data_IF_269982592546
#
_entry.id   IF_269982592546
#
_cell.length_a   1.000
_cell.length_b   1.000
_cell.length_c   1.000
_cell.angle_alpha   90.00
_cell.angle_beta   90.00
_cell.angle_gamma   90.00
#
_symmetry.space_group_name_H-M   'P 1'
#
loop_
_entity.id
_entity.type
_entity.pdbx_description
1 polymer ?
#
# COMPACT_ATOMS: atom_id res chain seq x y z
N UNK A 1 23.44 -12.29 1.80
CA UNK A 1 22.49 -11.98 1.19
C UNK A 1 22.56 -12.62 -0.62
N UNK A 2 23.79 -12.34 -0.84
CA UNK A 2 23.62 -12.52 -2.90
C UNK A 2 23.65 -14.51 -2.47
N UNK A 3 24.35 -14.99 -1.62
CA UNK A 3 24.43 -16.54 -1.60
C UNK A 3 23.22 -16.95 -0.96
N UNK A 4 22.48 -16.28 -0.11
CA UNK A 4 21.22 -16.71 0.27
C UNK A 4 19.84 -16.68 -1.05
N UNK A 5 19.81 -15.62 -1.93
CA UNK A 5 19.41 -15.59 -3.41
C UNK A 5 19.19 -16.47 -4.09
N UNK A 6 20.82 -16.71 -4.14
CA UNK A 6 21.52 -18.03 -5.21
C UNK A 6 20.40 -18.92 -4.90
N UNK A 7 20.43 -19.77 -3.50
CA UNK A 7 19.56 -21.10 -3.28
C UNK A 7 18.43 -21.19 -3.71
N UNK A 8 17.03 -19.73 -3.75
CA UNK A 8 15.95 -20.01 -3.94
C UNK A 8 15.90 -20.75 -4.93
N UNK A 9 14.61 -22.11 -5.36
CA UNK A 9 15.02 -22.73 -6.47
C UNK A 9 14.67 -22.37 -7.78
N UNK A 10 13.64 -21.44 -7.74
CA UNK A 10 13.41 -20.56 -8.81
C UNK A 10 14.77 -19.16 -9.70
N UNK A 11 15.73 -18.92 -8.54
CA UNK A 11 16.55 -18.65 -9.18
C UNK A 11 18.53 -19.51 -9.72
N UNK A 12 18.63 -18.69 -10.85
CA UNK A 12 19.53 -19.31 -11.64
C UNK A 12 21.07 -18.59 -11.29
N UNK A 13 20.98 -17.03 -11.13
CA UNK A 13 22.05 -16.25 -10.64
C UNK A 13 21.55 -15.45 -9.90
N UNK A 14 22.51 -14.81 -9.21
CA UNK A 14 22.07 -13.70 -8.25
C UNK A 14 23.34 -12.30 -8.25
N UNK A 15 22.95 -11.48 -7.69
CA UNK A 15 24.02 -10.31 -7.36
C UNK A 15 23.24 -9.95 -6.59
N UNK A 16 23.74 -8.64 -5.45
CA UNK A 16 23.09 -8.02 -4.66
C UNK A 16 24.19 -6.73 -4.53
N UNK A 17 23.85 -5.48 -4.81
CA UNK A 17 24.81 -4.37 -4.33
C UNK A 17 23.63 -3.21 -4.03
N UNK A 18 24.62 -2.33 -3.19
CA UNK A 18 23.75 -1.26 -2.91
C UNK A 18 24.19 -0.01 -3.48
N UNK A 19 23.08 0.45 -3.72
CA UNK A 19 22.89 1.75 -4.45
C UNK A 19 21.99 2.84 -3.07
N UNK A 20 23.02 4.49 -3.66
CA UNK A 20 22.32 5.93 -2.99
C UNK A 20 21.27 5.51 -3.86
N UNK A 21 20.02 6.60 -3.67
CA UNK A 21 19.04 7.28 -4.05
C UNK A 21 19.43 8.19 -3.81
N UNK A 22 18.51 9.24 -4.45
CA UNK A 22 18.90 10.61 -4.63
C UNK A 22 18.37 11.75 -3.60
N UNK A 23 18.03 11.03 -2.61
CA UNK A 23 18.03 11.33 -0.93
C UNK A 23 19.06 10.97 -0.16
N UNK A 24 19.90 10.03 -0.62
CA UNK A 24 21.54 9.78 0.02
C UNK A 24 20.78 8.60 0.73
N UNK A 25 20.24 8.12 0.75
CA UNK A 25 19.29 6.65 1.32
C UNK A 25 19.90 5.34 0.64
N UNK A 26 20.84 4.70 1.46
CA UNK A 26 21.53 3.61 0.73
C UNK A 26 20.30 2.44 0.53
N UNK A 27 20.35 1.89 -0.29
CA UNK A 27 18.87 0.92 -0.80
C UNK A 27 20.16 -0.47 -1.21
N UNK A 28 19.37 -1.26 -0.79
CA UNK A 28 19.74 -2.99 -1.14
C UNK A 28 19.12 -3.38 -2.27
N UNK A 29 19.56 -3.13 -3.63
CA UNK A 29 19.16 -4.01 -5.07
C UNK A 29 19.41 -5.21 -5.30
N UNK A 30 18.76 -6.26 -5.43
CA UNK A 30 18.60 -7.54 -5.70
C UNK A 30 18.69 -8.02 -7.16
N UNK A 31 19.65 -8.40 -7.85
CA UNK A 31 19.35 -8.91 -9.05
C UNK A 31 19.81 -9.92 -9.15
N UNK A 32 18.59 -10.73 -10.02
CA UNK A 32 18.87 -12.18 -10.10
C UNK A 32 18.37 -12.57 -11.83
N UNK A 33 18.65 -13.74 -12.03
CA UNK A 33 18.28 -14.13 -12.94
C UNK A 33 17.60 -15.60 -13.03
N UNK A 34 16.29 -15.84 -13.58
CA UNK A 34 15.18 -16.71 -13.42
C UNK A 34 15.55 -17.94 -13.64
N UNK A 35 15.52 -19.03 -13.31
CA UNK A 35 15.59 -20.81 -13.77
C UNK A 35 14.81 -21.06 -14.71
N UNK A 36 13.29 -20.53 -14.35
CA UNK A 36 12.19 -20.66 -15.40
C UNK A 36 11.37 -19.10 -15.30
N UNK A 37 10.72 -19.44 -16.75
CA UNK A 37 9.72 -18.55 -17.16
C UNK A 37 8.40 -19.03 -17.50
N UNK A 38 7.50 -17.98 -16.19
CA UNK A 38 7.96 -17.29 -15.51
C UNK A 38 8.36 -17.23 -14.19
N UNK A 39 9.74 -16.47 -13.72
CA UNK A 39 9.96 -16.74 -12.72
C UNK A 39 9.65 -16.46 -11.45
N UNK A 40 10.05 -16.49 -10.35
CA UNK A 40 9.83 -15.91 -9.14
C UNK A 40 8.87 -14.85 -9.02
N UNK A 41 8.07 -14.55 -8.42
CA UNK A 41 7.44 -13.33 -7.89
C UNK A 41 8.57 -12.21 -6.75
N UNK A 42 8.47 -10.99 -6.70
CA UNK A 42 9.22 -10.50 -5.67
C UNK A 42 8.82 -10.54 -4.31
N UNK A 43 7.62 -11.00 -4.07
CA UNK A 43 7.61 -11.42 -2.46
C UNK A 43 7.57 -12.66 -2.15
N UNK A 44 7.53 -13.66 -3.13
CA UNK A 44 8.57 -15.11 -2.78
C UNK A 44 9.89 -15.07 -2.61
N UNK A 45 10.52 -14.24 -3.05
CA UNK A 45 11.91 -14.41 -3.43
C UNK A 45 12.09 -12.92 -1.75
N UNK A 46 11.07 -12.31 -1.28
CA UNK A 46 11.13 -11.17 -0.21
C UNK A 46 10.78 -12.25 1.02
N UNK A 47 9.94 -12.99 0.81
CA UNK A 47 9.41 -13.73 1.63
C UNK A 47 10.85 -15.50 2.56
N UNK A 48 11.60 -15.88 1.41
CA UNK A 48 12.83 -16.67 1.54
C UNK A 48 13.44 -15.63 2.07
N UNK A 49 13.57 -14.96 1.89
CA UNK A 49 15.04 -13.97 2.42
C UNK A 49 15.10 -13.61 3.84
N UNK A 50 13.68 -12.96 4.47
CA UNK A 50 12.99 -13.06 5.19
C UNK A 50 13.75 -13.86 6.38
N UNK A 51 12.90 -15.35 5.96
CA UNK A 51 13.24 -16.49 6.96
C UNK A 51 14.73 -16.52 7.02
N UNK A 52 15.65 -16.13 6.26
CA UNK A 52 17.24 -16.47 6.39
C UNK A 52 17.96 -15.49 6.83
N UNK A 53 17.57 -14.31 6.48
CA UNK A 53 17.92 -13.00 7.06
C UNK A 53 17.30 -11.74 8.09
N UNK A 54 18.61 -11.04 8.47
CA UNK A 54 17.60 -10.14 9.26
C UNK A 54 16.89 -8.66 8.06
N UNK A 55 16.03 -8.19 8.64
CA UNK A 55 15.04 -7.41 7.56
C UNK A 55 16.34 -5.87 6.85
N UNK A 56 16.71 -5.61 7.59
CA UNK A 56 18.20 -4.92 7.04
C UNK A 56 18.95 -5.35 5.68
N UNK A 57 19.11 -6.74 6.10
CA UNK A 57 19.94 -7.12 4.33
C UNK A 57 19.08 -7.96 3.45
N UNK A 58 17.52 -7.53 3.85
CA UNK A 58 16.85 -7.80 2.54
C UNK A 58 16.71 -6.66 1.43
N UNK A 59 16.62 -6.62 -0.02
CA UNK A 59 16.54 -6.06 -1.15
C UNK A 59 15.42 -5.10 -0.58
N UNK A 60 15.27 -3.67 -0.80
CA UNK A 60 14.46 -3.11 -1.29
C UNK A 60 13.97 -3.12 -2.26
N UNK A 61 14.34 -3.27 -3.50
CA UNK A 61 14.24 -3.71 -4.85
C UNK A 61 14.81 -4.81 -5.72
N UNK A 62 14.04 -5.73 -6.08
CA UNK A 62 14.47 -6.49 -7.42
C UNK A 62 14.55 -6.30 -8.37
N UNK A 63 15.72 -7.06 -9.31
CA UNK A 63 15.88 -6.34 -10.93
C UNK A 63 15.96 -7.70 -11.72
N UNK A 64 15.24 -8.26 -12.06
CA UNK A 64 15.01 -9.30 -13.16
C UNK A 64 15.84 -8.81 -14.21
N UNK A 65 17.07 -10.33 -14.66
CA UNK A 65 18.13 -9.57 -15.71
C UNK A 65 18.11 -11.15 -16.63
N UNK A 66 18.49 -11.04 -17.86
CA UNK A 66 17.98 -12.25 -18.84
C UNK A 66 20.00 -12.96 -18.51
N UNK A 67 21.07 -12.17 -17.90
CA UNK A 67 22.45 -12.56 -17.75
C UNK A 67 22.85 -11.93 -16.64
N UNK A 68 23.72 -12.08 -15.90
CA UNK A 68 24.72 -11.26 -14.97
C UNK A 68 25.55 -10.74 -15.90
N UNK A 69 25.65 -9.28 -15.88
CA UNK A 69 26.99 -8.40 -16.54
C UNK A 69 28.40 -9.33 -16.36
N UNK A 70 29.03 -9.89 -16.89
CA UNK A 70 30.81 -10.16 -16.73
C UNK A 70 31.51 -9.15 -17.02
N UNK A 71 32.67 -9.25 -16.78
CA UNK A 71 34.16 -8.34 -17.15
C UNK A 71 34.41 -9.66 -17.78
N UNK A 72 35.77 -9.05 -18.62
CA UNK A 72 36.81 -10.23 -19.66
C UNK A 72 37.13 -11.21 -19.24
N UNK A 73 37.20 -11.11 -16.99
CA UNK A 73 37.61 -12.48 -16.97
C UNK A 73 36.31 -13.00 -16.52
N UNK A 74 35.45 -13.09 -16.54
CA UNK A 74 34.31 -13.97 -16.33
C UNK A 74 33.56 -13.54 -15.03
N UNK A 75 34.19 -12.41 -14.66
CA UNK A 75 33.58 -12.36 -13.14
C UNK A 75 32.32 -11.40 -13.31
N UNK A 76 31.57 -11.31 -12.27
CA UNK A 76 30.61 -10.14 -12.20
C UNK A 76 31.05 -8.42 -11.90
N UNK A 77 30.72 -8.19 -13.30
CA UNK A 77 30.85 -6.47 -13.43
C UNK A 77 29.90 -5.45 -12.97
N UNK A 78 29.78 -5.40 -11.45
CA UNK A 78 29.16 -4.35 -10.58
C UNK A 78 28.76 -3.14 -11.07
N UNK A 79 29.75 -2.30 -12.07
CA UNK A 79 29.51 -1.22 -12.65
C UNK A 79 28.89 -1.34 -13.55
N UNK A 80 28.76 -2.68 -14.47
CA UNK A 80 27.42 -3.03 -15.40
C UNK A 80 26.24 -3.30 -15.07
N UNK A 81 26.27 -3.61 -13.46
CA UNK A 81 24.57 -4.26 -12.99
C UNK A 81 23.57 -2.43 -13.77
N UNK A 82 22.78 -2.61 -14.47
CA UNK A 82 21.46 -1.47 -14.41
C UNK A 82 21.47 -1.42 -13.71
N UNK A 83 21.12 0.16 -13.67
CA UNK A 83 20.26 0.75 -12.36
C UNK A 83 18.58 0.60 -12.64
N UNK A 84 18.19 0.36 -10.86
CA UNK A 84 17.00 -0.39 -10.85
C UNK A 84 15.70 1.15 -11.14
N UNK A 85 16.34 2.02 -11.65
CA UNK A 85 15.05 2.93 -12.05
C UNK A 85 14.27 3.86 -10.87
N UNK A 86 13.55 4.36 -11.73
CA UNK A 86 12.13 4.45 -10.99
C UNK A 86 11.28 4.37 -11.87
N UNK A 87 11.75 3.10 -13.15
CA UNK A 87 10.32 2.96 -13.77
C UNK A 87 9.33 1.59 -12.74
N UNK A 88 8.26 2.42 -13.05
CA UNK A 88 7.41 0.72 -12.52
C UNK A 88 7.60 -0.48 -12.93
N UNK A 89 7.63 -1.60 -12.39
CA UNK A 89 8.10 -2.90 -12.23
C UNK A 89 7.44 -3.17 -13.43
N UNK A 90 7.52 -4.79 -14.27
CA UNK A 90 6.55 -5.40 -15.22
C UNK A 90 6.04 -5.93 -14.30
N UNK A 91 4.58 -5.64 -13.88
CA UNK A 91 3.98 -6.33 -13.06
C UNK A 91 3.08 -6.93 -13.95
N UNK A 92 2.16 -7.88 -13.68
CA UNK A 92 1.02 -8.54 -14.21
C UNK A 92 -0.57 -7.50 -14.72
N UNK A 93 -0.51 -6.69 -13.45
CA UNK A 93 -1.49 -5.61 -13.53
C UNK A 93 -1.34 -4.70 -14.74
N UNK A 94 -2.46 -4.13 -15.40
CA UNK A 94 -2.78 -3.23 -16.21
C UNK A 94 -2.62 -1.94 -15.47
N UNK A 95 -1.93 -0.97 -16.14
CA UNK A 95 -1.68 0.40 -15.09
C UNK A 95 -2.88 1.11 -15.54
N UNK A 96 -3.83 1.58 -14.47
CA UNK A 96 -4.99 2.28 -14.68
C UNK A 96 -4.89 3.37 -13.46
N UNK A 97 -5.17 4.53 -14.38
CA UNK A 97 -5.46 5.91 -13.88
C UNK A 97 -5.95 5.95 -12.48
N UNK A 98 -5.57 6.80 -11.44
CA UNK A 98 -6.11 7.60 -10.18
C UNK A 98 -7.98 7.92 -10.91
N UNK A 99 -8.56 7.59 -10.39
CA UNK A 99 -9.90 8.44 -10.60
C UNK A 99 -10.79 9.43 -9.67
N UNK A 100 -10.25 9.01 -8.63
CA UNK A 100 -10.11 10.11 -7.13
C UNK A 100 -9.10 10.89 -6.73
N UNK A 101 -9.57 11.72 -6.11
CA UNK A 101 -8.45 12.74 -5.58
C UNK A 101 -8.26 11.71 -4.37
N UNK A 102 -8.56 10.80 -3.65
CA UNK A 102 -7.83 9.94 -2.80
C UNK A 102 -7.18 8.86 -3.81
N UNK A 103 -7.30 8.52 -4.60
CA UNK A 103 -6.62 7.69 -5.47
C UNK A 103 -5.22 8.15 -5.99
N UNK A 104 -5.40 9.67 -6.42
CA UNK A 104 -4.36 10.25 -6.64
C UNK A 104 -3.32 10.29 -5.17
N UNK A 105 -3.99 10.69 -4.54
CA UNK A 105 -3.14 11.19 -3.46
C UNK A 105 -1.97 10.01 -2.75
N UNK A 106 -3.16 9.01 -2.96
CA UNK A 106 -2.43 7.77 -2.29
C UNK A 106 -1.23 7.19 -3.43
N UNK A 107 -1.88 7.73 -4.99
CA UNK A 107 -0.96 6.39 -6.04
C UNK A 107 0.94 7.89 -5.78
N UNK A 108 0.63 9.10 -5.84
CA UNK A 108 1.32 10.08 -5.25
C UNK A 108 2.85 9.44 -3.91
N UNK A 109 1.85 9.23 -2.88
CA UNK A 109 2.67 9.12 -1.57
C UNK A 109 3.63 6.95 -1.90
N UNK A 110 2.75 6.79 -2.48
CA UNK A 110 3.54 5.40 -3.01
C UNK A 110 4.26 5.50 -3.71
N UNK A 111 4.24 6.28 -5.09
CA UNK A 111 5.45 6.62 -6.50
C UNK A 111 6.38 7.00 -5.27
N UNK A 112 6.24 7.57 -4.49
CA UNK A 112 7.61 8.41 -4.28
C UNK A 112 8.24 7.27 -3.24
N UNK A 113 7.07 6.78 -1.97
CA UNK A 113 7.92 5.69 -1.11
C UNK A 113 8.71 4.32 -1.84
N UNK A 114 8.03 3.76 -2.77
CA UNK A 114 8.27 3.19 -3.71
C UNK A 114 9.80 3.42 -4.76
N UNK A 115 10.04 4.64 -4.43
CA UNK A 115 10.62 5.57 -5.72
C UNK A 115 10.53 4.79 -7.25
N UNK A 116 9.59 5.26 -7.66
CA UNK A 116 8.78 4.89 -8.96
C UNK A 116 8.22 6.27 -9.15
N UNK A 117 8.07 5.95 -10.92
CA UNK A 117 7.50 7.09 -11.86
C UNK A 117 5.81 7.16 -11.28
N UNK A 118 5.45 5.97 -11.38
CA UNK A 118 3.79 6.12 -11.41
C UNK A 118 3.01 4.45 -10.30
N UNK A 119 2.52 4.42 -10.12
CA UNK A 119 1.48 3.44 -9.46
C UNK A 119 0.14 3.57 -9.75
N UNK A 120 -0.47 2.44 -10.60
CA UNK A 120 -1.68 2.44 -11.20
C UNK A 120 -2.42 1.61 -9.69
N UNK A 121 -3.99 2.44 -9.74
CA UNK A 121 -4.78 1.71 -8.85
C UNK A 121 -4.91 0.33 -8.39
N UNK A 122 -4.45 -0.49 -9.53
CA UNK A 122 -4.85 -1.87 -9.45
C UNK A 122 -3.46 -2.57 -8.82
N UNK A 123 -2.05 -2.12 -8.40
CA UNK A 123 -1.02 -2.66 -8.89
C UNK A 123 -1.00 -2.70 -6.65
N UNK A 124 -0.68 -3.89 -6.94
CA UNK A 124 -0.23 -4.59 -5.51
C UNK A 124 1.11 -4.28 -4.82
N UNK A 125 0.70 -3.38 -3.97
CA UNK A 125 1.75 -2.90 -3.07
C UNK A 125 3.20 -3.84 -3.18
N UNK A 126 3.23 -5.30 -2.73
CA UNK A 126 4.19 -5.71 -2.45
C UNK A 126 4.76 -6.47 -3.96
N UNK A 127 3.75 -6.60 -5.18
CA UNK A 127 4.26 -6.51 -6.62
C UNK A 127 4.89 -5.71 -7.08
N UNK A 128 4.85 -4.32 -6.35
CA UNK A 128 5.63 -3.35 -6.89
C UNK A 128 7.25 -2.91 -5.46
N UNK A 129 7.48 -4.12 -5.01
CA UNK A 129 8.33 -3.83 -4.25
C UNK A 129 8.56 -3.35 -2.42
N UNK A 130 7.32 -3.19 -2.04
CA UNK A 130 6.80 -2.82 -1.01
C UNK A 130 7.01 -3.61 0.28
N UNK A 131 7.22 -3.23 1.34
CA UNK A 131 7.45 -3.95 2.70
C UNK A 131 7.18 -3.24 3.82
N UNK A 132 6.99 -3.85 4.98
CA UNK A 132 6.48 -3.30 6.41
C UNK A 132 7.11 -2.04 6.70
N UNK A 133 8.40 -1.45 6.27
CA UNK A 133 8.63 -0.30 7.06
C UNK A 133 7.74 0.62 5.92
N UNK A 134 8.46 0.51 4.44
CA UNK A 134 7.60 1.69 3.43
C UNK A 134 6.02 1.56 3.51
N UNK A 135 5.58 0.09 4.22
CA UNK A 135 3.61 0.38 4.46
C UNK A 135 3.88 0.88 5.82
N UNK A 136 4.21 1.12 6.88
CA UNK A 136 5.01 2.03 7.96
C UNK A 136 5.25 3.45 7.30
N UNK A 137 5.75 4.14 6.82
CA UNK A 137 5.87 5.43 5.84
C UNK A 137 5.09 5.90 5.11
N UNK A 138 4.33 4.96 4.50
CA UNK A 138 2.50 5.28 3.62
C UNK A 138 2.29 5.29 4.34
N UNK A 139 1.63 4.81 5.83
CA UNK A 139 0.71 5.18 7.03
C UNK A 139 0.65 6.85 7.37
N UNK A 140 2.38 6.78 7.64
CA UNK A 140 2.43 8.37 8.56
C UNK A 140 2.03 9.31 7.20
N UNK A 141 2.47 9.30 5.70
CA UNK A 141 2.54 10.27 5.13
C UNK A 141 1.31 10.30 4.65
N UNK A 142 0.11 9.29 5.09
CA UNK A 142 -1.22 9.26 4.57
C UNK A 142 -1.82 10.24 5.58
N UNK A 143 -1.61 9.65 7.09
CA UNK A 143 -2.18 10.61 7.59
C UNK A 143 -1.75 11.81 7.87
N UNK A 144 -0.66 12.41 7.59
CA UNK A 144 0.09 13.89 7.44
C UNK A 144 -0.99 14.98 6.14
N UNK A 145 -0.58 13.87 5.06
CA UNK A 145 -1.84 14.60 3.70
C UNK A 145 -3.00 14.69 3.91
N UNK A 146 -3.26 13.32 4.15
CA UNK A 146 -5.06 13.32 3.90
C UNK A 146 -5.62 13.68 5.58
N UNK A 147 -5.03 13.43 6.55
CA UNK A 147 -5.70 13.84 7.50
C UNK A 147 -6.77 12.58 7.69
N UNK A 148 -6.38 11.33 7.65
CA UNK A 148 -6.97 10.01 7.58
C UNK A 148 -6.05 9.16 8.69
N UNK A 149 -6.64 8.23 9.34
CA UNK A 149 -5.85 7.23 10.48
C UNK A 149 -6.18 6.02 8.80
N UNK A 150 -5.15 5.55 8.52
CA UNK A 150 -5.17 4.51 7.49
C UNK A 150 -4.47 3.29 8.57
N UNK A 151 -5.14 2.25 9.14
CA UNK A 151 -4.97 0.64 9.85
C UNK A 151 -3.50 0.54 9.19
N UNK A 152 -2.39 0.21 9.53
CA UNK A 152 -1.67 -0.91 8.41
C UNK A 152 -2.10 -2.02 7.98
N UNK A 153 -2.89 -2.62 9.26
CA UNK A 153 -3.55 -3.87 8.79
C UNK A 153 -4.24 -3.92 7.20
N UNK A 154 -4.92 -2.68 6.92
CA UNK A 154 -5.73 -2.54 6.06
C UNK A 154 -4.77 -2.51 4.87
N UNK A 155 -3.69 -1.80 5.11
CA UNK A 155 -2.58 -2.38 3.66
C UNK A 155 -2.21 -3.65 3.24
N UNK A 156 -2.28 -4.59 4.22
CA UNK A 156 -1.57 -5.47 4.13
C UNK A 156 -3.21 -6.33 3.64
N UNK A 157 -4.38 -6.34 3.86
CA UNK A 157 -5.53 -6.78 3.80
C UNK A 157 -5.97 -6.63 2.37
N UNK A 158 -6.03 -5.44 1.66
CA UNK A 158 -6.01 -4.61 0.90
C UNK A 158 -4.87 -4.19 0.04
N UNK A 159 -4.09 -5.02 -0.71
CA UNK A 159 -2.61 -4.24 -1.41
C UNK A 159 -2.97 -3.26 -2.13
N UNK A 160 -3.53 -2.61 -2.69
CA UNK A 160 -4.13 -1.55 -3.79
C UNK A 160 -4.42 -0.60 -3.62
N UNK A 161 -4.49 0.35 -4.35
CA UNK A 161 -4.95 1.79 -3.67
C UNK A 161 -6.81 1.88 -4.19
N UNK A 162 -7.00 0.98 -4.87
CA UNK A 162 -8.39 1.49 -5.16
C UNK A 162 -8.95 0.60 -4.05
N UNK A 163 -8.68 -0.86 -3.36
CA UNK A 163 -9.21 -0.60 -2.55
C UNK A 163 -8.96 -0.43 -0.70
N UNK A 164 -7.76 0.51 -0.26
CA UNK A 164 -7.38 1.32 0.38
C UNK A 164 -8.08 2.60 0.38
N UNK A 165 -8.08 3.24 -1.21
CA UNK A 165 -9.39 4.31 -1.17
C UNK A 165 -11.14 4.06 -0.53
N UNK A 166 -11.21 2.76 -1.43
CA UNK A 166 -12.61 2.69 -0.82
C UNK A 166 -12.90 2.04 0.81
N UNK A 167 -11.64 1.78 1.93
CA UNK A 167 -11.88 1.44 2.79
C UNK A 167 -11.98 2.82 3.99
N UNK A 168 -11.10 3.84 3.38
CA UNK A 168 -10.75 5.10 3.56
C UNK A 168 -12.40 5.54 3.73
N UNK A 169 -13.02 5.69 2.06
CA UNK A 169 -14.50 6.28 2.11
C UNK A 169 -15.42 5.36 3.11
N UNK A 170 -15.55 4.30 3.03
CA UNK A 170 -16.30 3.44 3.94
C UNK A 170 -16.20 4.38 5.47
N UNK A 171 -14.88 4.17 5.85
CA UNK A 171 -14.67 5.08 7.51
C UNK A 171 -14.74 5.96 7.52
N UNK A 172 -14.99 7.14 6.65
CA UNK A 172 -15.60 8.29 6.85
C UNK A 172 -16.97 8.88 6.51
N UNK A 173 -17.92 7.63 5.63
CA UNK A 173 -19.34 7.32 5.87
C UNK A 173 -19.88 7.40 7.20
N UNK A 174 -19.24 6.20 7.63
CA UNK A 174 -19.54 5.74 8.88
C UNK A 174 -19.36 6.80 10.11
N UNK A 175 -18.12 7.44 10.12
CA UNK A 175 -18.06 8.50 10.79
C UNK A 175 -18.93 9.55 10.69
N UNK A 176 -19.32 9.96 9.67
CA UNK A 176 -20.01 11.14 9.06
C UNK A 176 -21.40 11.04 10.01
N UNK A 177 -22.03 9.35 9.18
CA UNK A 177 -23.23 9.38 10.20
C UNK A 177 -23.44 9.14 11.88
N UNK A 178 -21.90 8.54 12.32
CA UNK A 178 -22.43 8.61 13.69
C UNK A 178 -22.16 10.37 14.37
N UNK A 179 -21.53 10.86 13.73
CA UNK A 179 -21.52 12.65 14.22
C UNK A 179 -23.19 12.67 13.72
N UNK A 180 -23.51 12.79 13.00
CA UNK A 180 -25.09 13.22 12.89
C UNK A 180 -26.00 12.85 13.40
N UNK A 181 -25.56 11.37 14.28
CA UNK A 181 -26.69 10.75 15.50
C UNK A 181 -26.45 11.63 16.48
N UNK A 182 -25.21 11.76 16.73
CA UNK A 182 -24.64 12.44 17.80
C UNK A 182 -25.45 13.41 18.11
N UNK A 183 -25.10 14.70 16.88
CA UNK A 183 -25.77 15.57 16.54
C UNK A 183 -27.33 16.02 17.44
N UNK A 184 -28.05 14.84 16.57
CA UNK A 184 -29.36 14.71 16.60
C UNK A 184 -29.94 14.23 18.21
N UNK A 185 -28.86 13.79 18.65
CA UNK A 185 -29.04 13.12 19.77
C UNK A 185 -29.12 14.39 21.02
N UNK A 186 -27.67 14.97 20.65
CA UNK A 186 -27.49 16.56 21.54
C UNK A 186 -28.60 17.37 21.64
N UNK A 187 -29.08 17.02 20.16
CA UNK A 187 -30.25 18.43 19.95
C UNK A 187 -31.36 18.16 20.84
N UNK A 188 -31.85 16.57 21.03
CA UNK A 188 -32.59 16.09 21.75
C UNK A 188 -33.29 16.24 23.52
N UNK A 189 -31.79 15.52 23.47
CA UNK A 189 -31.38 16.19 25.27
C UNK A 189 -31.38 17.41 25.42
N UNK A 190 -30.84 18.88 24.50
CA UNK A 190 -31.21 19.75 24.54
C UNK A 190 -32.24 20.07 24.66
N UNK A 191 -33.21 20.02 24.47
CA UNK A 191 -34.82 20.42 24.31
C UNK A 191 -35.15 20.77 25.32
N UNK A 192 -35.91 21.75 25.64
CA UNK A 192 -36.19 21.99 27.28
C UNK A 192 -37.57 20.87 27.42
N UNK A 193 -37.99 20.36 28.52
CA UNK A 193 -38.92 19.04 29.04
C UNK A 193 -40.31 19.04 28.58
N UNK A 194 -40.98 20.72 28.12
CA UNK A 194 -41.94 21.04 27.97
C UNK A 194 -41.69 20.74 26.36
N UNK A 195 -40.93 21.05 25.14
CA UNK A 195 -41.09 20.62 23.71
C UNK A 195 -40.71 19.12 23.46
N UNK A 196 -40.00 18.55 24.50
CA UNK A 196 -39.81 17.64 23.85
C UNK A 196 -41.32 16.14 24.75
N UNK A 197 -42.30 16.85 25.41
CA UNK A 197 -43.36 16.50 25.60
C UNK A 197 -44.19 16.75 25.22
N UNK A 198 -44.44 17.88 24.19
CA UNK A 198 -45.41 18.15 23.10
C UNK A 198 -45.51 17.31 22.00
N UNK A 199 -43.80 16.89 21.43
CA UNK A 199 -43.28 16.41 20.24
C UNK A 199 -44.27 14.74 20.62
N UNK A 200 -43.87 13.66 21.60
CA UNK A 200 -44.77 13.03 22.00
C UNK A 200 -46.03 12.89 22.31
N UNK A 201 -46.67 13.70 22.73
CA UNK A 201 -48.04 13.93 23.02
C UNK A 201 -48.68 14.31 21.18
N UNK A 202 -47.78 14.88 20.02
CA UNK A 202 -47.92 15.07 18.79
C UNK A 202 -48.10 13.97 18.16
N UNK A 203 -47.24 13.08 18.27
CA UNK A 203 -46.77 11.68 17.72
C UNK A 203 -47.79 10.66 18.24
N UNK A 204 -48.06 10.52 20.06
CA UNK A 204 -49.08 9.48 20.40
C UNK A 204 -50.73 9.92 19.60
N UNK A 205 -51.03 11.22 19.87
CA UNK A 205 -52.15 11.57 18.88
C UNK A 205 -52.32 10.91 17.49
N UNK A 206 -51.50 11.14 16.82
CA UNK A 206 -51.53 10.78 15.55
C UNK A 206 -51.18 9.85 15.26
N UNK A 207 -50.36 8.65 15.86
CA UNK A 207 -50.96 6.87 16.14
C UNK A 207 -52.28 6.45 16.43
N UNK A 208 -52.89 7.49 17.66
CA UNK A 208 -54.24 6.82 18.01
C UNK A 208 -55.02 7.15 16.59
N UNK A 209 -55.17 8.02 16.25
CA UNK A 209 -55.78 8.95 14.54
C UNK A 209 -56.03 8.14 13.90
N UNK A 210 -54.37 7.06 13.37
CA UNK A 210 -54.45 5.80 12.00
C UNK A 210 -55.01 4.54 13.09
N UNK A 211 -55.27 4.37 14.00
CA UNK A 211 -55.94 2.95 14.36
C UNK A 211 -57.42 2.55 14.66
N UNK A 212 -58.14 4.11 14.26
CA UNK A 212 -59.71 4.45 14.11
C UNK A 212 -59.79 4.22 12.40
N UNK A 213 -59.24 4.60 11.60
CA UNK A 213 -59.61 4.50 10.10
C UNK A 213 -59.21 2.97 9.49
#
# INVERSE_FOLDING_TARGET
MENVLINHPAVQEAAVAAREDEERDTQLIGYYVPATKPGPSIEELRVFLKERLPDYMIPAKFVVLESLPLNPNGKLDRRALPDAGRTRPKVSSVYVEPRSLVERELSQIWAQALSIDKVGIHDNFFDLGGHSLLATQIVSRTRSSLSIELPLRTLFESPTIEQIAAAIMEHREKRSGEQELKRVLFKLESLPDEEAQRLLEENTATRRGKQYE
#
